data_IF_052345719235
#
_entry.id   IF_052345719235
#
_cell.length_a   1.000
_cell.length_b   1.000
_cell.length_c   1.000
_cell.angle_alpha   90.00
_cell.angle_beta   90.00
_cell.angle_gamma   90.00
#
_symmetry.space_group_name_H-M   'P 1'
#
loop_
_entity.id
_entity.type
_entity.pdbx_description
1 polymer ?
#
# COMPACT_ATOMS: atom_id res chain seq x y z
N UNK A 1 1.51 -20.59 28.21
CA UNK A 1 1.88 -20.98 26.87
C UNK A 1 1.70 -18.80 26.21
N UNK A 2 2.59 -18.21 27.09
CA UNK A 2 2.67 -16.62 26.33
C UNK A 2 4.48 -16.62 26.93
N UNK A 3 5.50 -17.07 26.09
CA UNK A 3 7.25 -16.94 26.48
C UNK A 3 8.12 -17.32 25.73
N UNK A 4 7.38 -17.61 24.26
CA UNK A 4 8.76 -18.03 23.62
C UNK A 4 9.02 -17.50 22.29
N UNK A 5 8.90 -16.04 22.51
CA UNK A 5 8.97 -14.83 20.90
C UNK A 5 10.31 -14.49 21.43
N UNK A 6 10.83 -14.16 22.73
CA UNK A 6 12.45 -13.40 22.60
C UNK A 6 13.30 -14.09 22.74
N UNK A 7 13.61 -15.60 22.39
CA UNK A 7 14.75 -16.11 22.57
C UNK A 7 15.13 -16.04 21.48
N UNK A 8 15.61 -15.28 20.99
CA UNK A 8 16.97 -15.29 19.38
C UNK A 8 18.44 -15.05 20.05
N UNK A 9 18.93 -15.85 20.56
CA UNK A 9 19.93 -16.06 21.63
C UNK A 9 21.18 -15.59 21.16
N UNK A 10 21.86 -14.35 21.42
CA UNK A 10 23.07 -14.17 21.52
C UNK A 10 23.74 -14.04 22.40
N UNK A 11 25.31 -14.96 21.93
CA UNK A 11 25.87 -15.10 23.16
C UNK A 11 26.81 -13.94 23.84
N UNK A 12 26.04 -14.02 25.46
CA UNK A 12 26.76 -13.29 26.35
C UNK A 12 26.04 -12.28 26.92
N UNK A 13 25.86 -12.60 28.59
CA UNK A 13 24.83 -11.68 29.06
C UNK A 13 23.69 -11.40 29.78
N UNK A 14 23.32 -11.98 31.10
CA UNK A 14 21.71 -11.92 31.87
C UNK A 14 21.79 -10.17 32.31
N UNK A 15 20.73 -9.33 31.49
CA UNK A 15 21.25 -7.71 32.27
C UNK A 15 19.40 -7.88 32.64
N UNK A 16 19.82 -7.68 33.88
CA UNK A 16 18.77 -6.86 35.06
C UNK A 16 18.21 -5.62 34.11
N UNK A 17 16.72 -5.71 34.09
CA UNK A 17 15.93 -4.83 33.65
C UNK A 17 15.72 -3.56 34.51
N UNK A 18 16.46 -2.37 34.14
CA UNK A 18 16.83 -1.16 34.76
C UNK A 18 15.66 -0.09 34.16
N UNK A 19 14.25 0.32 34.41
CA UNK A 19 13.75 1.30 33.87
C UNK A 19 14.41 2.14 32.65
N UNK A 20 14.28 1.59 31.15
CA UNK A 20 14.26 2.18 30.05
C UNK A 20 15.11 1.15 29.22
N UNK A 21 13.57 1.45 28.19
CA UNK A 21 13.43 0.01 27.35
C UNK A 21 14.79 0.09 26.35
N UNK A 22 16.35 -0.70 26.95
CA UNK A 22 17.42 -1.14 25.89
C UNK A 22 17.23 -0.93 24.56
N UNK A 23 16.32 -1.56 23.94
CA UNK A 23 16.26 -2.11 22.64
C UNK A 23 15.42 -0.81 21.73
N UNK A 24 14.46 0.05 22.36
CA UNK A 24 13.17 0.83 21.86
C UNK A 24 14.67 1.69 20.55
N UNK A 25 15.23 2.22 20.78
CA UNK A 25 16.18 3.09 19.92
C UNK A 25 17.48 2.36 19.75
N UNK A 26 17.00 1.02 19.10
CA UNK A 26 18.11 0.36 18.52
C UNK A 26 17.73 0.34 17.30
N UNK A 27 19.17 0.82 16.43
CA UNK A 27 18.51 1.05 15.08
C UNK A 27 17.98 0.08 14.14
N UNK A 28 18.25 -1.24 14.54
CA UNK A 28 17.75 -2.04 13.86
C UNK A 28 15.89 -2.42 14.10
N UNK A 29 15.81 -2.12 15.42
CA UNK A 29 14.45 -2.26 15.97
C UNK A 29 14.06 -0.57 15.14
N UNK A 30 14.38 -0.05 14.83
CA UNK A 30 13.97 1.77 14.18
C UNK A 30 13.20 1.02 12.75
N UNK A 31 14.56 0.18 12.18
CA UNK A 31 14.68 -0.28 10.85
C UNK A 31 13.67 -0.92 10.92
N UNK A 32 13.03 -2.41 11.93
CA UNK A 32 12.23 -3.04 11.82
C UNK A 32 10.56 -2.43 11.96
N UNK A 33 10.48 -1.87 12.40
CA UNK A 33 9.09 -0.66 12.56
C UNK A 33 8.76 -0.42 11.32
N UNK A 34 9.80 0.26 10.65
CA UNK A 34 9.60 0.96 9.35
C UNK A 34 9.19 0.16 8.17
N UNK A 35 9.13 -1.54 8.49
CA UNK A 35 8.37 -2.10 7.75
C UNK A 35 6.84 -1.90 7.76
N UNK A 36 6.50 -1.92 8.74
CA UNK A 36 4.64 -2.04 9.15
C UNK A 36 4.29 -0.72 8.52
N UNK A 37 4.93 0.44 8.65
CA UNK A 37 4.12 1.86 7.96
C UNK A 37 4.36 2.04 6.62
N UNK A 38 5.58 1.16 6.45
CA UNK A 38 6.29 1.71 4.68
C UNK A 38 5.33 0.66 3.72
N UNK A 39 4.85 -0.32 4.19
CA UNK A 39 4.00 -0.94 3.06
C UNK A 39 2.50 -0.51 3.18
N UNK A 40 2.08 0.47 4.01
CA UNK A 40 0.79 1.17 3.69
C UNK A 40 0.94 2.02 3.53
N UNK A 41 2.25 3.24 3.17
CA UNK A 41 2.71 4.41 2.64
C UNK A 41 2.49 4.17 1.03
N UNK A 42 3.13 2.80 1.09
CA UNK A 42 3.60 2.63 -0.70
C UNK A 42 1.75 2.56 -1.05
N UNK A 43 0.93 1.95 -0.67
CA UNK A 43 -0.48 1.95 -1.13
C UNK A 43 -1.38 2.79 -1.19
N UNK A 44 -0.97 3.99 -0.23
CA UNK A 44 -1.35 5.54 -0.36
C UNK A 44 -1.29 6.37 -1.23
N UNK A 45 0.16 6.09 -1.53
CA UNK A 45 0.37 6.91 -3.11
C UNK A 45 -0.09 6.74 -4.38
N UNK A 46 -0.69 5.74 -4.85
CA UNK A 46 -1.87 5.53 -5.66
C UNK A 46 -3.06 5.90 -5.37
N UNK A 47 -3.75 5.53 -3.52
CA UNK A 47 -5.03 6.09 -3.69
C UNK A 47 -5.26 7.55 -3.55
N UNK A 48 -3.63 8.34 -2.98
CA UNK A 48 -3.58 10.13 -3.23
C UNK A 48 -4.47 9.95 -4.79
N UNK A 49 -3.81 9.70 -5.60
CA UNK A 49 -4.38 10.03 -7.18
C UNK A 49 -5.54 9.72 -7.36
N UNK A 50 -6.53 8.94 -6.62
CA UNK A 50 -7.55 8.70 -7.06
C UNK A 50 -8.60 9.45 -6.17
N UNK A 51 -8.01 10.14 -4.54
CA UNK A 51 -8.79 10.95 -4.18
C UNK A 51 -8.68 12.59 -5.00
N UNK A 52 -7.93 12.63 -5.56
CA UNK A 52 -7.66 14.07 -6.06
C UNK A 52 -8.16 14.11 -7.54
N UNK A 53 -8.64 12.70 -7.73
CA UNK A 53 -9.57 12.69 -8.94
C UNK A 53 -11.27 12.38 -8.70
N UNK A 54 -10.96 12.65 -7.17
CA UNK A 54 -12.70 12.04 -6.48
C UNK A 54 -13.14 11.48 -6.42
N UNK A 55 -12.07 10.86 -6.96
CA UNK A 55 -12.67 8.84 -6.78
C UNK A 55 -12.26 8.29 -5.38
N UNK A 56 -12.83 7.29 -4.90
CA UNK A 56 -12.58 6.45 -3.67
C UNK A 56 -12.40 5.41 -3.87
N UNK A 57 -11.56 4.14 -3.39
CA UNK A 57 -11.56 2.91 -3.86
C UNK A 57 -10.95 2.23 -2.09
N UNK A 58 -11.99 1.58 -2.29
CA UNK A 58 -12.12 0.71 -0.97
C UNK A 58 -11.71 -0.58 -1.28
N UNK A 59 -11.80 -0.98 -1.99
CA UNK A 59 -11.18 -2.56 -2.78
C UNK A 59 -10.35 -2.74 -2.94
N UNK A 60 -9.22 -1.73 -2.17
CA UNK A 60 -7.82 -1.76 -2.05
C UNK A 60 -6.90 -3.55 -1.71
N UNK A 61 -7.88 -3.04 -0.84
CA UNK A 61 -7.25 -4.34 0.83
C UNK A 61 -7.87 -5.27 0.16
N UNK A 62 -8.96 -5.53 -0.34
CA UNK A 62 -9.73 -6.95 -0.97
C UNK A 62 -9.04 -7.08 -1.98
N UNK A 63 -8.30 -6.18 -3.22
CA UNK A 63 -7.58 -6.74 -3.72
C UNK A 63 -6.17 -7.20 -3.92
N UNK A 64 -5.25 -6.27 -2.59
CA UNK A 64 -3.86 -6.78 -2.03
C UNK A 64 -4.27 -8.22 -1.52
N UNK A 65 -5.51 -8.86 -0.88
CA UNK A 65 -5.42 -10.02 -0.49
C UNK A 65 -5.62 -11.09 -1.33
N UNK A 66 -6.76 -11.08 -2.36
CA UNK A 66 -6.72 -12.10 -3.50
C UNK A 66 -5.43 -11.90 -4.60
N UNK A 67 -4.77 -10.85 -4.92
CA UNK A 67 -3.16 -10.97 -5.42
C UNK A 67 -2.47 -11.78 -4.75
N UNK A 68 -2.14 -11.80 -3.20
CA UNK A 68 -1.67 -12.34 -2.42
C UNK A 68 -1.84 -13.85 -2.10
N UNK A 69 -3.40 -14.06 -2.24
CA UNK A 69 -3.63 -15.61 -2.30
C UNK A 69 -3.23 -16.54 -4.00
N UNK A 70 -3.47 -15.69 -5.02
CA UNK A 70 -2.80 -16.06 -6.20
C UNK A 70 -0.96 -16.21 -6.34
N UNK A 71 -0.74 -15.74 -5.77
CA UNK A 71 0.68 -15.78 -5.19
C UNK A 71 1.19 -16.81 -4.82
N UNK A 72 0.53 -17.44 -3.38
CA UNK A 72 0.82 -17.93 -2.41
C UNK A 72 0.62 -19.23 -3.21
N UNK A 73 -0.49 -19.65 -4.03
CA UNK A 73 -0.79 -21.01 -4.72
C UNK A 73 0.21 -20.98 -5.94
N UNK A 74 1.40 -19.86 -6.18
CA UNK A 74 1.78 -20.38 -7.38
C UNK A 74 3.11 -20.28 -6.80
N UNK A 75 3.22 -20.18 -5.48
CA UNK A 75 4.47 -20.38 -4.59
C UNK A 75 4.66 -21.67 -4.74
N UNK A 76 3.44 -22.08 -3.66
CA UNK A 76 2.94 -23.44 -3.60
C UNK A 76 3.25 -24.54 -4.91
N UNK A 77 2.92 -24.10 -6.07
CA UNK A 77 3.49 -24.75 -7.16
C UNK A 77 4.82 -24.39 -7.86
N UNK A 78 6.05 -24.14 -6.34
CA UNK A 78 7.50 -24.03 -6.78
C UNK A 78 7.75 -23.12 -8.06
N UNK A 79 7.27 -21.32 -8.36
CA UNK A 79 7.30 -20.43 -9.04
C UNK A 79 8.25 -19.73 -8.51
N UNK A 80 9.38 -19.33 -9.30
CA UNK A 80 10.60 -18.27 -9.07
C UNK A 80 10.09 -16.82 -8.59
N UNK A 81 10.70 -16.33 -7.67
CA UNK A 81 10.43 -14.78 -7.37
C UNK A 81 10.17 -13.47 -8.26
N UNK A 82 10.83 -13.73 -9.36
CA UNK A 82 10.63 -12.56 -10.27
C UNK A 82 9.00 -12.81 -10.97
N UNK A 83 8.55 -14.40 -10.72
CA UNK A 83 7.27 -14.48 -11.72
C UNK A 83 6.35 -14.31 -10.79
N UNK A 84 6.72 -14.65 -9.34
CA UNK A 84 5.53 -14.10 -8.45
C UNK A 84 5.15 -12.44 -8.22
N UNK A 85 6.18 -12.05 -8.43
CA UNK A 85 6.03 -10.67 -8.40
C UNK A 85 5.12 -10.02 -9.92
N UNK A 86 5.51 -10.71 -10.82
CA UNK A 86 4.82 -10.27 -11.82
C UNK A 86 3.36 -10.92 -11.78
N UNK A 87 2.63 -12.21 -11.16
CA UNK A 87 1.40 -12.57 -11.08
C UNK A 87 0.68 -11.39 -10.11
N UNK A 88 1.39 -11.06 -9.08
CA UNK A 88 0.53 -10.11 -8.82
C UNK A 88 0.80 -8.88 -9.02
N UNK A 89 1.26 -8.01 -9.55
CA UNK A 89 1.13 -7.23 -10.41
C UNK A 89 0.10 -7.38 -11.35
N UNK A 90 0.12 -8.17 -12.00
CA UNK A 90 -1.29 -8.71 -13.31
C UNK A 90 -2.47 -8.97 -12.53
N UNK A 91 -2.36 -9.54 -11.31
CA UNK A 91 -3.89 -9.42 -10.57
C UNK A 91 -4.53 -7.91 -10.46
N UNK A 92 -3.46 -7.43 -9.46
CA UNK A 92 -3.48 -5.95 -9.17
C UNK A 92 -4.48 -5.15 -10.50
N UNK A 93 -3.92 -5.61 -11.63
CA UNK A 93 -3.69 -4.51 -12.88
C UNK A 93 -5.39 -5.05 -13.36
N UNK A 94 -5.32 -6.18 -13.29
CA UNK A 94 -6.64 -6.74 -13.60
C UNK A 94 -7.66 -6.56 -12.95
N UNK A 95 -7.96 -6.22 -11.68
CA UNK A 95 -8.51 -5.84 -10.42
C UNK A 95 -9.03 -4.52 -10.79
N UNK A 96 -7.74 -3.48 -11.23
CA UNK A 96 -8.10 -2.26 -11.26
C UNK A 96 -8.69 -1.96 -12.35
N UNK A 97 -8.48 -2.20 -13.86
CA UNK A 97 -8.54 -2.26 -14.76
C UNK A 97 -10.48 -2.85 -15.09
N UNK A 98 -10.55 -3.57 -14.10
CA UNK A 98 -11.74 -4.38 -14.43
C UNK A 98 -12.94 -3.28 -13.06
N UNK A 99 -12.05 -2.49 -12.18
CA UNK A 99 -12.73 -1.33 -11.38
C UNK A 99 -13.00 -0.02 -12.68
N UNK A 100 -12.25 0.45 -13.05
CA UNK A 100 -12.61 1.62 -14.05
C UNK A 100 -12.98 1.14 -15.27
N UNK A 101 -13.05 -0.08 -16.47
CA UNK A 101 -14.03 -0.12 -16.82
C UNK A 101 -15.04 -0.41 -16.61
N UNK A 102 -15.75 -0.76 -15.48
CA UNK A 102 -17.42 -0.63 -15.03
C UNK A 102 -17.46 1.22 -14.52
N UNK A 103 -16.82 1.75 -14.02
CA UNK A 103 -17.10 3.45 -13.94
C UNK A 103 -17.08 3.91 -15.13
N UNK A 104 -15.93 3.45 -16.03
CA UNK A 104 -16.07 4.57 -17.57
C UNK A 104 -16.89 3.92 -18.46
N UNK A 105 -17.07 2.50 -18.34
CA UNK A 105 -18.17 1.77 -19.34
C UNK A 105 -19.97 2.12 -18.98
N UNK A 106 -20.22 2.39 -18.30
CA UNK A 106 -21.50 2.10 -17.33
C UNK A 106 -22.14 3.15 -16.50
N UNK A 107 -21.22 4.59 -16.31
CA UNK A 107 -21.34 5.55 -15.98
C UNK A 107 -21.57 5.25 -14.15
N UNK A 108 -21.61 4.28 -13.25
CA UNK A 108 -21.40 3.97 -12.31
C UNK A 108 -20.75 4.53 -11.11
N UNK A 109 -21.59 4.96 -10.09
CA UNK A 109 -20.55 5.74 -9.07
C UNK A 109 -19.34 4.62 -8.64
N UNK A 110 -18.12 5.41 -8.64
CA UNK A 110 -17.16 4.51 -7.70
C UNK A 110 -17.34 3.76 -6.74
N UNK A 111 -17.66 4.36 -5.59
CA UNK A 111 -18.00 4.11 -4.21
C UNK A 111 -18.78 2.65 -4.24
N UNK A 112 -20.19 3.09 -5.28
CA UNK A 112 -20.79 1.34 -5.27
C UNK A 112 -19.93 0.54 -5.85
N UNK A 113 -19.36 0.65 -6.90
CA UNK A 113 -18.33 0.11 -7.54
C UNK A 113 -17.24 -0.95 -6.77
N UNK A 114 -16.87 0.08 -6.10
CA UNK A 114 -15.56 -0.28 -5.38
C UNK A 114 -16.13 -0.92 -3.92
N UNK A 115 -16.99 -0.43 -3.45
CA UNK A 115 -17.79 -1.88 -2.40
C UNK A 115 -18.29 -2.58 -2.90
N UNK A 116 -19.01 -3.27 -3.70
CA UNK A 116 -18.94 -4.35 -4.36
C UNK A 116 -18.26 -5.03 -5.14
N UNK A 117 -17.30 -4.42 -5.22
CA UNK A 117 -15.89 -5.15 -5.60
C UNK A 117 -15.01 -5.71 -4.53
N UNK A 118 -14.98 -4.92 -3.55
CA UNK A 118 -14.31 -5.50 -2.58
C UNK A 118 -14.76 -6.76 -1.59
N UNK A 119 -16.01 -6.65 -1.37
CA UNK A 119 -17.07 -7.84 -1.37
C UNK A 119 -16.72 -9.26 -2.16
N UNK A 120 -17.26 -8.89 -3.62
CA UNK A 120 -16.36 -10.02 -4.48
C UNK A 120 -15.25 -10.49 -4.16
N UNK A 121 -14.13 -9.72 -4.38
CA UNK A 121 -12.94 -10.15 -4.28
C UNK A 121 -12.38 -10.90 -2.79
N UNK A 122 -12.67 -10.06 -1.73
CA UNK A 122 -12.96 -10.74 -0.75
C UNK A 122 -13.58 -12.19 -0.97
N UNK A 123 -14.95 -12.19 -1.16
CA UNK A 123 -15.61 -13.53 -0.90
C UNK A 123 -14.51 -14.53 -2.02
N UNK A 124 -13.90 -14.21 -2.91
CA UNK A 124 -13.19 -14.87 -4.52
C UNK A 124 -12.10 -15.57 -3.39
N UNK A 125 -11.19 -14.62 -2.66
CA UNK A 125 -10.02 -14.58 -1.97
C UNK A 125 -10.50 -15.75 -0.97
N UNK A 126 -11.07 -15.69 0.07
CA UNK A 126 -11.72 -16.78 0.99
C UNK A 126 -12.62 -17.83 0.33
N UNK A 127 -12.95 -18.16 -0.73
CA UNK A 127 -13.11 -19.60 -1.39
C UNK A 127 -11.87 -20.25 -1.79
N UNK A 128 -10.97 -19.58 -2.90
CA UNK A 128 -9.87 -20.11 -3.00
C UNK A 128 -8.98 -20.40 -1.71
N UNK A 129 -8.70 -19.84 -0.69
CA UNK A 129 -7.89 -19.64 0.36
C UNK A 129 -8.14 -21.21 1.45
N UNK A 130 -9.40 -20.97 1.05
CA UNK A 130 -10.27 -21.93 2.15
C UNK A 130 -9.50 -21.88 3.82
N UNK A 131 -9.31 -22.61 4.14
CA UNK A 131 -9.10 -22.76 5.75
C UNK A 131 -7.38 -22.98 5.76
N UNK A 132 -6.50 -22.33 4.48
CA UNK A 132 -5.34 -22.96 4.77
C UNK A 132 -4.56 -21.41 4.46
N UNK A 133 -3.35 -21.65 5.31
CA UNK A 133 -2.36 -20.35 5.52
C UNK A 133 -1.41 -20.48 4.49
N UNK A 134 -1.13 -20.09 3.17
CA UNK A 134 -0.08 -19.82 2.15
C UNK A 134 1.60 -19.46 2.73
N UNK A 135 1.90 -19.99 3.44
CA UNK A 135 3.16 -19.30 3.97
C UNK A 135 4.27 -19.52 3.91
N UNK A 136 4.17 -20.63 2.62
CA UNK A 136 5.62 -20.82 1.82
C UNK A 136 6.03 -19.84 1.21
N UNK A 137 7.01 -19.16 0.93
CA UNK A 137 7.78 -18.57 -0.32
C UNK A 137 9.46 -19.01 -0.26
N UNK A 138 9.65 -18.82 -1.70
CA UNK A 138 11.04 -18.50 -1.78
C UNK A 138 12.04 -17.55 -0.67
N UNK A 139 12.84 -18.18 -0.36
CA UNK A 139 13.79 -17.75 0.44
C UNK A 139 14.38 -15.74 -0.16
N UNK A 140 14.44 -16.05 -1.33
CA UNK A 140 14.72 -14.64 -2.02
C UNK A 140 13.25 -13.48 -2.44
N UNK A 141 12.35 -14.12 -2.28
CA UNK A 141 10.72 -13.31 -1.72
C UNK A 141 10.76 -12.80 -0.70
N UNK A 142 10.97 -13.53 0.16
CA UNK A 142 11.27 -12.93 1.27
C UNK A 142 12.06 -11.59 1.90
N UNK A 143 13.37 -11.86 1.17
CA UNK A 143 14.52 -10.61 1.32
C UNK A 143 13.85 -9.64 0.18
N UNK A 144 12.95 -10.17 -1.09
CA UNK A 144 12.32 -8.81 -1.99
C UNK A 144 11.19 -8.02 -1.27
N UNK A 145 10.65 -8.92 0.00
CA UNK A 145 9.65 -7.71 0.51
C UNK A 145 10.75 -7.50 2.26
N UNK A 146 11.04 -8.14 3.11
CA UNK A 146 11.92 -7.57 4.18
C UNK A 146 13.36 -7.58 4.39
N UNK A 147 14.22 -7.73 3.21
CA UNK A 147 15.48 -7.71 3.16
C UNK A 147 16.15 -6.31 3.22
N UNK A 148 17.55 -6.18 3.81
CA UNK A 148 18.24 -5.07 3.91
C UNK A 148 19.36 -4.60 2.93
N UNK A 149 19.41 -3.44 2.00
CA UNK A 149 19.76 -2.89 1.36
C UNK A 149 21.45 -2.26 1.45
N UNK A 150 21.21 -1.65 2.23
CA UNK A 150 22.25 -0.56 3.00
C UNK A 150 22.51 -0.43 4.13
N UNK A 151 23.16 -1.47 4.79
CA UNK A 151 22.52 -1.35 6.41
C UNK A 151 21.37 -1.48 6.92
N UNK A 152 20.94 -1.12 8.22
CA UNK A 152 19.77 -1.06 8.27
C UNK A 152 18.77 0.04 8.18
N UNK A 153 18.77 -0.36 6.62
CA UNK A 153 17.96 0.41 5.06
C UNK A 153 17.12 -0.72 4.68
N UNK A 154 16.12 -0.66 4.70
CA UNK A 154 15.08 -1.85 4.36
C UNK A 154 14.81 -1.38 2.92
N UNK A 155 14.59 -2.75 2.34
CA UNK A 155 14.21 -2.48 0.51
C UNK A 155 12.99 -1.81 0.41
N UNK A 156 12.09 -2.39 1.21
CA UNK A 156 11.01 -1.47 1.28
C UNK A 156 10.77 -0.39 0.97
N UNK A 157 12.04 0.60 2.06
CA UNK A 157 11.66 1.86 1.99
C UNK A 157 12.36 2.62 1.39
N UNK A 158 13.30 1.89 0.45
CA UNK A 158 14.08 2.32 -0.56
C UNK A 158 12.76 2.43 -1.92
N UNK A 159 12.23 1.66 -1.98
CA UNK A 159 11.43 1.64 -3.20
C UNK A 159 9.99 2.67 -2.68
N UNK A 160 9.57 2.73 -1.70
CA UNK A 160 8.78 4.10 -1.07
C UNK A 160 9.32 5.48 -2.07
N UNK A 161 10.76 6.03 -1.19
CA UNK A 161 11.04 6.71 -1.53
C UNK A 161 11.24 6.82 -3.39
N UNK A 162 11.65 6.04 -4.07
CA UNK A 162 11.79 5.80 -5.40
C UNK A 162 9.93 5.96 -5.89
N UNK A 163 9.08 5.67 -5.56
CA UNK A 163 8.22 5.66 -5.26
C UNK A 163 7.33 6.96 -5.51
N UNK A 164 7.73 7.53 -4.36
CA UNK A 164 7.14 8.75 -4.18
C UNK A 164 7.86 9.78 -4.66
N UNK A 165 9.36 9.78 -4.94
CA UNK A 165 9.85 10.54 -6.05
C UNK A 165 9.43 10.59 -7.69
N UNK A 166 8.62 9.38 -8.01
CA UNK A 166 8.28 9.27 -9.54
C UNK A 166 6.96 9.60 -9.69
N UNK A 167 6.26 9.55 -8.52
CA UNK A 167 4.32 10.08 -8.14
C UNK A 167 4.43 11.35 -7.92
N UNK A 168 5.21 12.52 -7.23
CA UNK A 168 5.64 13.50 -7.19
C UNK A 168 6.31 14.34 -8.60
N UNK A 169 6.79 13.62 -9.18
CA UNK A 169 7.64 14.03 -10.29
C UNK A 169 6.34 14.04 -11.12
N UNK A 170 5.61 12.73 -11.55
CA UNK A 170 3.99 12.21 -12.01
C UNK A 170 3.02 13.75 -12.14
N UNK A 171 2.80 13.91 -10.83
CA UNK A 171 1.90 15.19 -10.00
C UNK A 171 2.20 16.42 -10.49
N UNK A 172 3.82 16.93 -10.17
CA UNK A 172 3.97 17.82 -10.21
C UNK A 172 4.54 18.76 -11.81
N UNK A 173 5.55 17.57 -12.21
CA UNK A 173 6.08 18.29 -13.47
C UNK A 173 5.03 17.36 -15.02
N UNK A 174 4.46 16.79 -14.76
CA UNK A 174 3.68 16.28 -16.39
C UNK A 174 2.12 16.88 -16.25
N UNK A 175 1.48 16.73 -17.91
CA UNK A 175 0.73 17.14 -17.64
C UNK A 175 -0.62 16.06 -17.62
N UNK A 176 -0.13 14.95 -17.06
CA UNK A 176 -1.66 14.36 -16.32
C UNK A 176 -1.64 14.45 -15.20
N UNK A 177 -1.12 15.11 -14.30
CA UNK A 177 -1.16 15.69 -13.28
C UNK A 177 -2.00 16.96 -12.78
N UNK A 178 -2.03 17.67 -13.99
CA UNK A 178 -2.34 19.15 -13.93
C UNK A 178 -3.75 18.97 -14.73
N UNK A 179 -4.27 18.03 -15.71
CA UNK A 179 -5.12 17.25 -16.00
C UNK A 179 -6.40 16.62 -14.94
N UNK A 180 -5.85 15.79 -13.67
CA UNK A 180 -6.03 15.07 -12.75
C UNK A 180 -6.72 16.23 -11.18
N UNK A 181 -5.46 17.38 -11.19
CA UNK A 181 -5.59 17.89 -10.02
C UNK A 181 -6.65 19.04 -10.86
N UNK A 182 -7.96 19.17 -10.19
CA UNK A 182 -8.97 20.11 -10.41
C UNK A 182 -8.05 21.62 -10.43
N UNK A 183 -8.08 21.92 -10.98
CA UNK A 183 -7.43 23.22 -11.07
C UNK A 183 -8.05 24.47 -10.73
N UNK A 184 -7.96 24.86 -9.59
CA UNK A 184 -8.42 26.12 -8.53
C UNK A 184 -8.44 27.16 -8.94
N UNK A 185 -8.17 27.93 -10.54
CA UNK A 185 -8.31 28.77 -10.90
C UNK A 185 -9.73 29.09 -11.36
N UNK A 186 -11.05 28.68 -11.00
CA UNK A 186 -12.05 28.79 -11.85
C UNK A 186 -12.54 29.45 -10.26
N UNK A 187 -12.66 30.96 -9.88
CA UNK A 187 -13.45 31.54 -8.84
C UNK A 187 -14.62 30.64 -8.08
N UNK A 188 -15.01 30.89 -7.06
CA UNK A 188 -15.44 30.28 -6.23
C UNK A 188 -17.00 30.78 -6.65
N UNK A 189 -17.87 30.54 -7.16
CA UNK A 189 -19.05 30.56 -7.45
C UNK A 189 -19.63 31.46 -5.72
N UNK A 190 -20.19 31.94 -5.63
CA UNK A 190 -20.92 32.75 -4.22
C UNK A 190 -21.86 31.33 -4.17
N UNK A 191 -21.60 30.40 -2.93
CA UNK A 191 -22.94 30.07 -2.39
C UNK A 191 -22.71 28.67 -2.11
N UNK A 192 -21.75 28.33 -1.46
CA UNK A 192 -21.71 26.54 -1.39
C UNK A 192 -20.63 27.10 0.09
N UNK A 193 -21.76 26.30 0.93
CA UNK A 193 -21.66 26.24 2.64
C UNK A 193 -21.08 24.90 2.16
N UNK A 194 -20.07 24.71 3.14
CA UNK A 194 -19.60 23.82 4.10
C UNK A 194 -19.58 21.99 3.90
N UNK A 195 -19.13 22.07 2.65
CA UNK A 195 -18.67 20.58 2.24
C UNK A 195 -17.03 20.74 2.59
N UNK A 196 -16.64 19.36 3.09
CA UNK A 196 -15.27 19.49 3.08
C UNK A 196 -14.33 19.50 2.21
N UNK A 197 -14.78 19.39 0.63
CA UNK A 197 -14.05 19.88 -0.35
C UNK A 197 -13.56 21.73 -0.10
N UNK A 198 -14.18 22.27 0.44
CA UNK A 198 -13.32 23.80 1.23
C UNK A 198 -12.71 23.88 1.54
N UNK A 199 -12.16 22.83 2.65
CA UNK A 199 -11.35 22.83 3.34
C UNK A 199 -9.85 22.44 2.72
N UNK A 200 -10.24 21.16 1.67
CA UNK A 200 -9.40 20.76 1.09
C UNK A 200 -8.09 22.03 0.01
N UNK A 201 -9.12 22.31 -0.79
CA UNK A 201 -8.98 23.63 -1.43
C UNK A 201 -8.25 24.94 -0.93
N UNK A 202 -8.63 25.11 0.30
CA UNK A 202 -8.07 26.37 1.49
C UNK A 202 -6.90 26.25 1.78
N UNK A 203 -6.43 24.53 2.43
CA UNK A 203 -5.27 24.53 2.52
C UNK A 203 -4.18 24.27 1.37
N UNK A 204 -4.44 24.00 -0.11
CA UNK A 204 -4.09 24.19 -0.63
C UNK A 204 -3.53 24.86 -1.28
N UNK A 205 -4.76 25.98 -1.18
CA UNK A 205 -4.12 27.45 -1.72
C UNK A 205 -3.34 28.34 -0.66
N UNK A 206 -2.73 27.57 0.77
CA UNK A 206 -1.94 28.25 1.81
C UNK A 206 -0.85 27.67 1.31
N UNK A 207 -0.26 26.71 0.76
CA UNK A 207 0.59 26.12 0.49
C UNK A 207 1.54 26.43 -0.51
N UNK A 208 1.47 27.52 -1.82
CA UNK A 208 1.93 27.40 -2.85
C UNK A 208 1.80 29.25 -2.67
N UNK A 209 1.66 29.44 -1.21
CA UNK A 209 2.84 30.95 -1.14
C UNK A 209 3.76 31.42 -0.21
#
# INVERSE_FOLDING_TARGET
MLGRVFTGGHPGGIYRQRGGFPYFLNIWNLSDATFTFTEKAIVVLPMAMLIIAREIDLSVASTMALSSTVMGFCAAAGVDTPLLVIIGLGVGLLCGLFNGLLVTRFNLSSIVITIGTMSLYRGITYILLGDQALNHYPESFAWFGQGYVWGALSFEFALFILLAAAFTFLLHKTNFGRRTTPSAITRPAPGFRGSMLSVITWCCSRWSG
#
